data_IF_357812589603
#
_entry.id   IF_357812589603
#
_cell.length_a   1.000
_cell.length_b   1.000
_cell.length_c   1.000
_cell.angle_alpha   90.00
_cell.angle_beta   90.00
_cell.angle_gamma   90.00
#
_symmetry.space_group_name_H-M   'P 1'
#
loop_
_entity.id
_entity.type
_entity.pdbx_description
1 polymer ?
#
# COMPACT_ATOMS: atom_id res chain seq x y z
N UNK A 1 -75.39 26.19 20.26
CA UNK A 1 -74.69 25.82 18.70
C UNK A 1 -73.72 27.08 18.90
N UNK A 2 -72.29 27.39 18.34
CA UNK A 2 -72.03 28.07 18.07
C UNK A 2 -71.21 28.30 16.66
N UNK A 3 -71.19 28.96 15.47
CA UNK A 3 -71.09 29.08 13.92
C UNK A 3 -69.48 28.85 14.21
N UNK A 4 -68.94 28.10 13.56
CA UNK A 4 -67.37 28.45 12.98
C UNK A 4 -67.70 28.88 12.06
N UNK A 5 -66.96 30.19 11.55
CA UNK A 5 -66.48 31.12 10.64
C UNK A 5 -65.08 30.47 10.13
N UNK A 6 -65.19 30.56 8.92
CA UNK A 6 -64.56 29.95 7.93
C UNK A 6 -63.81 31.28 7.39
N UNK A 7 -62.75 31.61 7.42
CA UNK A 7 -62.09 32.50 7.10
C UNK A 7 -61.51 32.11 5.76
N UNK A 8 -62.09 32.69 4.55
CA UNK A 8 -61.89 32.73 3.37
C UNK A 8 -60.19 33.55 2.95
N UNK A 9 -59.43 32.37 2.91
CA UNK A 9 -58.09 33.03 2.48
C UNK A 9 -58.28 33.78 1.44
N UNK A 10 -57.87 35.17 1.09
CA UNK A 10 -57.92 35.82 -0.06
C UNK A 10 -57.05 35.54 -1.35
N UNK A 11 -57.29 35.58 -2.45
CA UNK A 11 -56.29 34.88 -3.59
C UNK A 11 -54.60 35.77 -4.08
N UNK A 12 -55.10 37.24 -3.37
CA UNK A 12 -53.93 38.04 -3.14
C UNK A 12 -53.09 37.49 -2.68
N UNK A 13 -52.93 36.57 -1.19
CA UNK A 13 -52.57 36.30 -0.42
C UNK A 13 -51.21 34.88 -1.16
N UNK A 14 -52.10 34.58 -2.17
CA UNK A 14 -51.29 33.32 -2.67
C UNK A 14 -50.44 33.39 -3.59
N UNK A 15 -50.89 34.32 -4.49
CA UNK A 15 -50.45 34.62 -5.71
C UNK A 15 -49.22 35.70 -5.22
N UNK A 16 -48.85 36.03 -3.93
CA UNK A 16 -47.42 37.08 -3.66
C UNK A 16 -46.90 35.55 -3.03
N UNK A 17 -47.22 34.96 -2.80
CA UNK A 17 -46.64 33.55 -2.32
C UNK A 17 -45.60 33.18 -2.63
N UNK A 18 -46.24 32.47 -4.46
CA UNK A 18 -45.93 32.14 -5.33
C UNK A 18 -44.69 32.13 -5.93
N UNK A 19 -45.22 33.96 -6.56
CA UNK A 19 -44.18 34.57 -6.99
C UNK A 19 -43.19 35.28 -6.47
N UNK A 20 -42.74 35.14 -4.61
CA UNK A 20 -41.70 34.79 -3.92
C UNK A 20 -40.79 33.75 -3.75
N UNK A 21 -42.14 32.45 -4.15
CA UNK A 21 -40.87 30.91 -4.04
C UNK A 21 -40.23 30.80 -5.75
N UNK A 22 -41.33 31.53 -6.84
CA UNK A 22 -40.61 31.53 -8.06
C UNK A 22 -39.19 32.52 -8.19
N UNK A 23 -39.03 33.43 -7.97
CA UNK A 23 -38.03 34.20 -7.36
C UNK A 23 -36.58 33.52 -6.66
N UNK A 24 -37.29 33.12 -5.58
CA UNK A 24 -36.08 32.99 -4.52
C UNK A 24 -35.49 31.51 -5.60
N UNK A 25 -36.53 30.62 -6.10
CA UNK A 25 -35.68 29.99 -6.88
C UNK A 25 -34.77 29.83 -8.11
N UNK A 26 -35.20 31.23 -9.17
CA UNK A 26 -34.64 31.67 -10.19
C UNK A 26 -33.21 32.17 -9.14
N UNK A 27 -33.03 32.98 -8.51
CA UNK A 27 -32.08 33.54 -7.61
C UNK A 27 -30.82 32.25 -7.27
N UNK A 28 -31.52 31.54 -6.51
CA UNK A 28 -30.78 29.93 -6.25
C UNK A 28 -29.48 29.29 -7.28
N UNK A 29 -30.59 29.21 -8.51
CA UNK A 29 -30.33 28.40 -9.77
C UNK A 29 -29.11 29.74 -10.16
N UNK A 30 -29.65 30.79 -10.43
CA UNK A 30 -28.43 31.66 -11.01
C UNK A 30 -27.14 31.53 -10.15
N UNK A 31 -27.43 31.54 -8.61
CA UNK A 31 -25.93 31.45 -7.92
C UNK A 31 -25.51 30.16 -8.04
N UNK A 32 -25.96 29.26 -8.65
CA UNK A 32 -25.50 27.63 -8.82
C UNK A 32 -24.41 27.64 -10.43
N UNK A 33 -24.95 28.37 -11.33
CA UNK A 33 -24.03 29.00 -12.27
C UNK A 33 -23.25 30.02 -12.45
N UNK A 34 -22.91 30.96 -11.30
CA UNK A 34 -22.06 31.89 -10.67
C UNK A 34 -21.13 31.26 -10.03
N UNK A 35 -20.88 29.66 -10.22
CA UNK A 35 -19.69 29.39 -8.99
C UNK A 35 -18.46 30.23 -9.69
N UNK A 36 -17.94 31.30 -9.58
CA UNK A 36 -16.14 31.53 -9.48
C UNK A 36 -15.76 30.39 -10.19
N UNK A 37 -15.18 30.13 -10.97
CA UNK A 37 -14.21 28.55 -11.28
C UNK A 37 -12.92 28.57 -10.25
N UNK A 38 -12.92 28.27 -9.71
CA UNK A 38 -12.00 27.89 -8.60
C UNK A 38 -10.50 27.97 -9.73
N UNK A 39 -9.91 28.61 -9.66
CA UNK A 39 -8.56 28.62 -10.12
C UNK A 39 -7.89 27.39 -10.23
N UNK A 40 -8.12 26.30 -11.32
CA UNK A 40 -7.25 25.11 -11.48
C UNK A 40 -5.94 25.64 -11.58
N UNK A 41 -5.82 25.14 -10.14
CA UNK A 41 -4.08 24.95 -10.24
C UNK A 41 -3.64 24.10 -10.99
N UNK A 42 -2.20 24.57 -11.57
CA UNK A 42 -1.49 23.60 -12.40
C UNK A 42 -1.28 22.60 -11.31
N UNK A 43 -1.83 21.49 -11.59
CA UNK A 43 -1.11 20.58 -10.41
C UNK A 43 0.19 19.90 -11.66
N UNK A 44 1.03 20.43 -12.11
CA UNK A 44 2.60 20.50 -12.73
C UNK A 44 2.58 19.28 -11.45
N UNK A 45 2.35 18.13 -11.52
CA UNK A 45 3.58 16.93 -11.41
C UNK A 45 4.31 17.16 -12.39
N UNK A 46 5.49 17.53 -12.01
CA UNK A 46 6.65 17.10 -12.22
C UNK A 46 7.14 15.92 -12.14
N UNK A 47 7.10 15.32 -13.49
CA UNK A 47 6.99 13.10 -13.05
C UNK A 47 8.58 13.56 -12.91
N UNK A 48 9.00 12.92 -11.54
CA UNK A 48 10.57 13.41 -11.12
C UNK A 48 10.85 12.22 -12.27
N UNK A 49 11.41 12.49 -12.82
CA UNK A 49 11.99 11.13 -13.64
C UNK A 49 13.08 11.11 -12.99
N UNK A 50 13.13 9.52 -12.12
CA UNK A 50 14.15 8.76 -11.78
C UNK A 50 15.31 8.36 -12.36
N UNK A 51 16.88 8.87 -12.30
CA UNK A 51 17.40 8.23 -13.18
C UNK A 51 17.52 7.03 -13.29
N UNK A 52 17.61 6.69 -14.88
CA UNK A 52 18.00 5.28 -15.23
C UNK A 52 18.51 4.36 -14.47
N UNK A 53 18.25 2.84 -13.90
CA UNK A 53 18.70 2.07 -13.22
C UNK A 53 20.60 2.14 -13.65
N UNK A 54 21.31 1.74 -13.06
CA UNK A 54 22.46 1.55 -13.34
C UNK A 54 22.59 -0.01 -13.99
N UNK A 55 23.57 0.32 -15.09
CA UNK A 55 23.86 -0.94 -16.21
C UNK A 55 23.82 -2.24 -15.77
N UNK A 56 23.23 -3.38 -15.84
CA UNK A 56 23.58 -4.52 -15.20
C UNK A 56 25.44 -5.07 -15.25
N UNK A 57 26.24 -4.45 -14.67
CA UNK A 57 27.78 -5.34 -15.12
C UNK A 57 27.55 -6.77 -14.98
N UNK A 58 26.88 -7.92 -15.40
CA UNK A 58 26.88 -9.23 -15.00
C UNK A 58 26.13 -9.43 -16.31
N UNK A 59 27.09 -10.98 -17.21
CA UNK A 59 26.01 -11.50 -18.41
C UNK A 59 25.64 -13.29 -17.88
N UNK A 60 24.85 -13.78 -18.74
CA UNK A 60 24.78 -15.01 -18.11
C UNK A 60 25.89 -15.58 -17.76
N UNK A 61 27.17 -15.91 -18.32
CA UNK A 61 28.18 -16.25 -18.15
C UNK A 61 28.61 -16.33 -16.96
N UNK A 62 28.45 -15.25 -16.58
CA UNK A 62 29.19 -14.92 -15.49
C UNK A 62 28.62 -15.56 -13.79
N UNK A 63 27.38 -16.52 -13.87
CA UNK A 63 26.48 -17.21 -13.17
C UNK A 63 26.43 -18.45 -13.77
N UNK A 64 26.68 -19.93 -12.63
CA UNK A 64 27.04 -21.24 -12.42
C UNK A 64 26.50 -21.45 -11.80
N UNK A 65 26.07 -23.10 -11.44
CA UNK A 65 25.58 -23.48 -10.37
C UNK A 65 26.60 -24.74 -9.96
N UNK A 66 26.49 -24.91 -8.68
CA UNK A 66 27.77 -25.68 -7.93
C UNK A 66 26.89 -25.89 -6.66
N UNK A 67 26.71 -27.67 -6.35
CA UNK A 67 26.26 -27.73 -5.37
C UNK A 67 24.80 -27.43 -4.63
N UNK A 68 23.98 -27.27 -6.09
CA UNK A 68 22.58 -26.64 -5.93
C UNK A 68 22.80 -25.31 -6.10
N UNK A 69 23.05 -24.73 -5.72
CA UNK A 69 23.34 -23.05 -5.52
C UNK A 69 23.93 -22.31 -6.52
N UNK A 70 23.63 -21.22 -7.30
CA UNK A 70 24.11 -20.16 -8.12
C UNK A 70 25.01 -19.59 -7.20
N UNK A 71 26.16 -19.43 -8.26
CA UNK A 71 26.98 -18.62 -7.88
C UNK A 71 27.70 -17.62 -8.98
N UNK A 72 27.95 -16.76 -8.72
CA UNK A 72 28.92 -15.57 -9.68
C UNK A 72 30.50 -15.69 -9.82
N UNK A 73 30.87 -15.82 -10.84
CA UNK A 73 32.54 -15.76 -10.73
C UNK A 73 32.81 -14.30 -11.08
N UNK A 74 32.63 -13.31 -11.57
CA UNK A 74 32.57 -12.09 -11.65
C UNK A 74 33.01 -11.41 -10.03
N UNK A 75 32.54 -11.66 -9.24
CA UNK A 75 32.71 -11.25 -7.91
C UNK A 75 32.65 -11.74 -6.99
N UNK A 76 33.64 -11.66 -5.77
CA UNK A 76 33.56 -12.56 -4.19
C UNK A 76 31.68 -12.33 -3.96
N UNK A 77 31.09 -13.51 -4.19
CA UNK A 77 29.43 -13.81 -3.42
C UNK A 77 29.07 -14.62 -2.26
N UNK A 78 28.56 -14.63 -1.85
CA UNK A 78 28.07 -15.24 -0.49
C UNK A 78 26.60 -16.22 -1.10
N UNK A 79 26.72 -17.21 -0.78
CA UNK A 79 25.19 -17.63 -1.35
C UNK A 79 24.56 -17.82 0.47
N UNK A 80 23.46 -17.24 0.51
CA UNK A 80 22.22 -16.96 1.06
C UNK A 80 20.85 -17.73 0.81
N UNK A 81 19.83 -17.72 2.15
CA UNK A 81 18.71 -18.25 2.10
C UNK A 81 17.90 -16.92 2.35
N UNK A 82 16.57 -16.97 2.47
CA UNK A 82 15.47 -16.39 3.10
C UNK A 82 14.91 -17.46 3.24
N UNK A 83 14.19 -17.36 4.63
CA UNK A 83 13.25 -18.41 5.03
C UNK A 83 11.86 -17.44 5.74
N UNK A 84 10.82 -18.43 5.83
CA UNK A 84 10.04 -17.53 6.76
C UNK A 84 8.75 -18.92 7.48
N UNK A 85 7.71 -18.34 7.80
CA UNK A 85 6.70 -19.63 8.24
C UNK A 85 6.29 -20.75 6.91
N UNK A 86 6.57 -20.73 5.80
CA UNK A 86 6.52 -21.03 4.23
C UNK A 86 7.43 -22.40 5.07
N UNK A 87 8.80 -22.19 5.05
CA UNK A 87 9.79 -23.22 5.26
C UNK A 87 9.37 -24.03 6.65
N UNK A 88 8.43 -24.04 7.31
CA UNK A 88 8.31 -24.28 8.64
C UNK A 88 9.19 -25.06 9.37
N UNK A 89 9.74 -25.93 10.39
CA UNK A 89 10.88 -26.55 10.84
C UNK A 89 12.15 -26.49 10.27
N UNK A 90 13.36 -25.95 10.79
CA UNK A 90 14.13 -26.07 9.36
C UNK A 90 15.66 -26.95 10.88
N UNK A 91 16.44 -27.89 9.99
CA UNK A 91 17.28 -27.98 10.32
C UNK A 91 18.27 -27.60 10.07
N UNK A 92 18.56 -26.52 10.69
CA UNK A 92 19.60 -25.57 10.98
C UNK A 92 21.24 -25.42 10.42
N UNK A 93 21.60 -26.83 11.49
CA UNK A 93 22.65 -27.46 11.20
C UNK A 93 22.97 -28.39 9.98
N UNK A 94 21.72 -28.92 9.37
CA UNK A 94 21.78 -29.67 7.90
C UNK A 94 22.50 -27.99 6.82
N UNK A 95 21.41 -27.00 7.20
CA UNK A 95 21.37 -25.90 6.62
C UNK A 95 23.44 -25.37 6.10
N UNK A 96 23.66 -25.23 7.96
CA UNK A 96 24.87 -24.41 7.90
C UNK A 96 25.73 -25.27 7.14
N UNK A 97 25.80 -27.01 7.28
CA UNK A 97 26.33 -28.08 6.21
C UNK A 97 26.89 -28.18 5.11
N UNK A 98 25.49 -27.43 4.47
CA UNK A 98 24.90 -27.13 3.24
C UNK A 98 26.07 -26.42 2.34
N UNK A 99 26.68 -25.70 2.37
CA UNK A 99 27.85 -24.25 2.54
C UNK A 99 27.22 -22.80 2.15
N UNK A 100 25.74 -22.71 2.84
CA UNK A 100 25.08 -21.56 3.42
C UNK A 100 26.00 -20.29 3.85
N UNK A 101 26.02 -19.47 3.18
CA UNK A 101 26.91 -18.36 4.23
C UNK A 101 26.01 -17.50 4.99
N UNK A 102 24.42 -17.40 4.82
CA UNK A 102 24.12 -16.45 5.66
C UNK A 102 22.68 -16.83 5.35
N UNK A 103 21.38 -16.82 6.43
CA UNK A 103 20.15 -16.61 6.16
C UNK A 103 19.62 -14.65 6.57
N UNK A 104 18.53 -15.04 5.47
CA UNK A 104 17.71 -13.76 6.04
C UNK A 104 16.31 -14.24 6.62
N UNK A 105 15.75 -13.56 7.26
CA UNK A 105 14.88 -14.66 8.16
C UNK A 105 13.51 -13.31 8.41
N UNK A 106 12.31 -13.64 7.53
CA UNK A 106 11.42 -13.00 7.73
C UNK A 106 11.08 -12.60 9.20
N UNK A 107 10.85 -11.47 10.11
CA UNK A 107 10.32 -11.65 11.22
C UNK A 107 8.56 -11.14 11.10
N UNK A 108 8.33 -10.95 10.02
CA UNK A 108 7.05 -10.24 10.02
C UNK A 108 6.21 -9.93 8.42
N UNK A 109 5.20 -9.46 8.31
CA UNK A 109 4.32 -8.57 7.44
C UNK A 109 3.14 -8.15 6.85
N UNK A 110 3.00 -7.15 6.02
CA UNK A 110 1.62 -6.86 6.68
C UNK A 110 0.81 -7.42 5.56
N UNK A 111 -0.36 -7.94 5.99
CA UNK A 111 -1.55 -8.51 5.30
C UNK A 111 -1.96 -8.06 4.11
N UNK A 112 -2.79 -8.86 2.98
CA UNK A 112 -3.10 -8.44 1.82
C UNK A 112 -4.59 -7.46 2.34
N UNK A 113 -5.25 -7.68 2.89
CA UNK A 113 -7.07 -7.69 3.17
C UNK A 113 -7.28 -6.28 3.36
N UNK A 114 -6.74 -6.27 4.81
CA UNK A 114 -6.73 -4.83 5.68
C UNK A 114 -5.18 -4.01 5.90
N UNK A 115 -4.15 -4.80 5.09
CA UNK A 115 -3.06 -3.99 5.59
C UNK A 115 -2.28 -4.55 7.33
N UNK A 116 -2.85 -5.21 8.07
CA UNK A 116 -2.33 -5.62 9.05
C UNK A 116 -1.27 -6.07 9.25
N UNK A 117 -0.67 -5.46 10.42
CA UNK A 117 0.69 -6.55 10.53
C UNK A 117 0.81 -7.47 11.51
N UNK A 118 1.40 -8.29 10.88
CA UNK A 118 1.68 -10.19 11.45
C UNK A 118 3.11 -10.47 11.54
N UNK A 119 3.56 -10.92 13.03
CA UNK A 119 4.44 -11.54 12.96
C UNK A 119 4.47 -13.27 12.65
N UNK A 120 5.52 -13.39 12.03
CA UNK A 120 5.71 -14.39 11.18
C UNK A 120 6.32 -15.58 12.58
N UNK A 121 5.19 -16.58 12.07
CA UNK A 121 5.32 -17.48 13.53
C UNK A 121 6.53 -18.38 13.63
N UNK A 122 7.56 -18.48 12.90
CA UNK A 122 8.79 -19.53 12.93
C UNK A 122 9.82 -18.18 12.98
N UNK A 123 9.83 -16.95 13.17
CA UNK A 123 10.75 -16.10 13.49
C UNK A 123 11.82 -16.12 14.67
N UNK A 124 11.52 -16.17 15.74
CA UNK A 124 11.88 -16.49 16.76
C UNK A 124 12.73 -17.95 16.75
N UNK A 125 11.84 -18.72 16.29
CA UNK A 125 12.60 -19.81 16.10
C UNK A 125 13.76 -20.06 15.13
N UNK A 126 13.57 -19.49 13.68
CA UNK A 126 14.64 -19.70 12.90
C UNK A 126 15.47 -18.74 13.03
N UNK A 127 15.12 -17.50 13.74
CA UNK A 127 16.81 -16.68 14.08
C UNK A 127 17.11 -17.46 15.06
N UNK A 128 16.85 -18.05 16.30
CA UNK A 128 17.83 -18.72 17.20
C UNK A 128 18.33 -19.88 16.86
N UNK A 129 17.46 -20.58 15.70
CA UNK A 129 18.11 -22.17 15.48
C UNK A 129 19.51 -21.38 14.35
N UNK A 130 19.30 -20.22 13.54
CA UNK A 130 20.23 -19.96 12.35
C UNK A 130 21.75 -19.10 13.50
N UNK A 131 21.26 -18.84 14.44
CA UNK A 131 22.54 -17.82 15.14
C UNK A 131 23.22 -19.46 16.26
N UNK A 132 22.76 -20.59 16.38
CA UNK A 132 23.14 -21.59 17.04
C UNK A 132 23.88 -22.60 16.19
N UNK A 133 23.72 -22.24 14.82
CA UNK A 133 24.11 -22.64 14.14
C UNK A 133 25.35 -22.13 13.57
N UNK A 134 25.69 -20.72 13.87
CA UNK A 134 26.81 -20.40 13.83
C UNK A 134 26.59 -19.37 12.53
N UNK A 135 25.17 -19.70 12.10
CA UNK A 135 25.12 -18.34 10.47
C UNK A 135 25.19 -16.92 10.78
N UNK A 136 25.55 -16.41 9.86
CA UNK A 136 25.16 -15.04 10.01
C UNK A 136 23.79 -14.77 9.36
N UNK A 137 22.58 -13.90 10.63
CA UNK A 137 21.71 -13.65 10.14
C UNK A 137 21.23 -11.93 9.97
N UNK A 138 20.63 -11.76 8.64
CA UNK A 138 19.93 -10.83 8.61
C UNK A 138 18.34 -10.60 8.74
N UNK A 139 17.48 -10.10 8.83
CA UNK A 139 16.13 -9.93 9.13
C UNK A 139 15.49 -8.71 7.85
N UNK A 140 14.08 -9.38 7.34
CA UNK A 140 13.18 -8.94 6.50
C UNK A 140 11.85 -8.85 7.17
N UNK A 141 11.25 -7.51 6.92
CA UNK A 141 9.50 -7.70 7.10
C UNK A 141 8.66 -7.39 5.48
#
# INVERSE_FOLDING_TARGET
MAKRQMDARSPRGLLLGLLGLAGAGALMILLLFLKPGLPSSPTSTAEATLPPPPENPYTQADFYTEDGFVRCSAVPAKTGIDVSSHQEEIDWAAVAASGVDYAMIRVGYRGYDQGGLHIDAYAEANLQGALDAGLPVGVYF
#
